data_IF_262708592648
#
_entry.id   IF_262708592648
#
_cell.length_a   1.000
_cell.length_b   1.000
_cell.length_c   1.000
_cell.angle_alpha   90.00
_cell.angle_beta   90.00
_cell.angle_gamma   90.00
#
_symmetry.space_group_name_H-M   'P 1'
#
loop_
_entity.id
_entity.type
_entity.pdbx_description
1 polymer ?
#
# COMPACT_ATOMS: atom_id res chain seq x y z
N UNK A 1 27.75 5.67 6.54
CA UNK A 1 26.25 5.47 6.35
C UNK A 1 25.54 5.21 7.00
N UNK A 2 25.75 5.16 8.66
CA UNK A 2 24.54 4.53 9.04
C UNK A 2 23.77 5.49 10.19
N UNK A 3 22.40 5.94 10.09
CA UNK A 3 22.24 6.59 11.42
C UNK A 3 20.23 6.89 11.01
N UNK A 4 19.49 5.54 9.91
CA UNK A 4 18.36 6.44 10.08
C UNK A 4 17.75 4.59 10.28
N UNK A 5 18.45 3.74 11.08
CA UNK A 5 17.77 2.82 11.31
C UNK A 5 17.10 1.55 12.43
N UNK A 6 17.60 2.98 13.46
CA UNK A 6 16.77 2.89 15.25
C UNK A 6 16.04 3.81 15.76
N UNK A 7 15.40 5.26 15.05
CA UNK A 7 14.65 6.46 15.71
C UNK A 7 13.50 5.95 15.36
N UNK A 8 12.97 5.27 16.45
CA UNK A 8 11.48 5.07 16.88
C UNK A 8 11.04 6.66 17.03
N UNK A 9 9.98 6.60 15.43
CA UNK A 9 9.23 8.02 15.17
C UNK A 9 8.43 8.61 16.81
N UNK A 10 8.47 7.91 17.69
CA UNK A 10 7.33 8.17 19.19
C UNK A 10 9.18 9.21 19.76
N UNK A 11 10.44 8.84 19.85
CA UNK A 11 11.56 9.29 19.91
C UNK A 11 11.90 10.45 19.44
N UNK A 12 11.72 10.51 17.79
CA UNK A 12 11.49 12.02 17.53
C UNK A 12 11.63 13.14 18.15
N UNK A 13 12.52 14.80 18.21
CA UNK A 13 11.98 15.73 19.68
C UNK A 13 10.56 16.36 18.95
N UNK A 14 10.32 16.33 17.92
CA UNK A 14 8.97 17.25 17.62
C UNK A 14 7.69 16.21 17.57
N UNK A 15 7.45 14.48 17.78
CA UNK A 15 6.78 14.25 18.90
C UNK A 15 6.16 14.67 19.86
N UNK A 16 7.16 14.80 20.86
CA UNK A 16 6.73 15.56 21.99
C UNK A 16 5.97 17.05 21.68
N UNK A 17 6.19 17.81 20.93
CA UNK A 17 4.79 18.70 20.70
C UNK A 17 3.36 18.02 20.66
N UNK A 18 3.24 16.93 20.14
CA UNK A 18 1.95 16.39 20.29
C UNK A 18 1.20 15.56 21.36
N UNK A 19 0.43 16.56 22.34
CA UNK A 19 -0.35 16.02 23.51
C UNK A 19 -1.17 14.72 22.98
N UNK A 20 -1.67 13.85 23.89
CA UNK A 20 -2.27 12.51 23.50
C UNK A 20 -3.65 13.08 22.77
N UNK A 21 -4.40 14.17 23.01
CA UNK A 21 -5.32 14.49 22.52
C UNK A 21 -5.13 14.72 20.55
N UNK A 22 -3.74 14.99 20.34
CA UNK A 22 -3.40 15.36 19.01
C UNK A 22 -3.65 14.42 18.41
N UNK A 23 -3.15 13.23 18.78
CA UNK A 23 -2.55 12.35 18.48
C UNK A 23 -4.14 10.91 18.38
N UNK A 24 -4.78 11.06 19.54
CA UNK A 24 -6.29 10.54 18.88
C UNK A 24 -6.98 11.61 18.20
N UNK A 25 -7.03 12.50 17.37
CA UNK A 25 -7.36 12.99 16.41
C UNK A 25 -7.29 12.23 15.21
N UNK A 26 -5.89 11.43 15.27
CA UNK A 26 -5.46 11.35 13.83
C UNK A 26 -6.26 9.81 13.26
N UNK A 27 -7.26 9.90 12.71
CA UNK A 27 -7.70 8.87 12.30
C UNK A 27 -7.70 7.96 10.81
N UNK A 28 -6.65 8.56 10.28
CA UNK A 28 -6.28 7.77 8.26
C UNK A 28 -4.82 7.76 8.59
N UNK A 29 -4.36 6.87 8.59
CA UNK A 29 -2.98 6.79 7.86
C UNK A 29 -2.52 6.47 6.14
N UNK A 30 -2.02 7.05 5.88
CA UNK A 30 -1.79 7.23 4.15
C UNK A 30 -0.08 6.53 4.26
N UNK A 31 -0.12 5.69 3.95
CA UNK A 31 1.31 5.04 3.47
C UNK A 31 1.73 4.45 1.86
N UNK A 32 3.16 5.09 2.01
CA UNK A 32 3.48 4.60 0.62
C UNK A 32 4.69 4.20 1.03
N UNK A 33 4.66 2.90 0.32
CA UNK A 33 5.25 1.70 0.16
C UNK A 33 5.84 1.18 -1.21
N UNK A 34 7.06 0.92 -0.78
CA UNK A 34 8.37 0.13 -1.67
C UNK A 34 7.99 -0.78 -1.16
N UNK A 35 7.85 -2.18 -2.12
CA UNK A 35 7.26 -3.47 -2.35
C UNK A 35 8.98 -4.00 -1.75
N UNK A 36 10.04 -3.68 -1.70
CA UNK A 36 10.85 -4.51 -0.96
C UNK A 36 10.78 -4.04 0.25
N UNK A 37 10.66 -3.40 0.91
CA UNK A 37 10.53 -2.49 2.10
C UNK A 37 9.46 -2.65 2.82
N UNK A 38 8.09 -2.89 2.25
CA UNK A 38 6.41 -3.03 2.88
C UNK A 38 6.97 -3.65 4.17
N UNK A 39 6.82 -5.07 4.13
CA UNK A 39 6.66 -5.38 5.33
C UNK A 39 7.71 -5.20 6.31
N UNK A 40 8.74 -4.83 6.16
CA UNK A 40 9.26 -4.17 7.71
C UNK A 40 8.70 -3.08 7.99
N UNK A 41 8.66 -1.89 7.17
CA UNK A 41 8.32 -0.68 7.26
C UNK A 41 6.73 -0.78 7.82
N UNK A 42 5.89 -1.89 7.37
CA UNK A 42 4.51 -2.16 8.15
C UNK A 42 4.52 -2.49 9.53
N UNK A 43 5.10 -2.86 9.93
CA UNK A 43 5.62 -4.02 10.88
C UNK A 43 6.11 -2.86 12.07
N UNK A 44 6.82 -2.12 11.39
CA UNK A 44 7.49 -0.82 12.33
C UNK A 44 6.76 0.04 12.75
N UNK A 45 5.89 0.46 11.53
CA UNK A 45 4.52 1.67 11.92
C UNK A 45 3.78 1.27 13.31
N UNK A 46 3.44 0.02 13.25
CA UNK A 46 2.60 -0.66 14.58
C UNK A 46 3.38 -1.47 15.75
N UNK A 47 4.56 -1.60 15.61
CA UNK A 47 5.92 -1.77 16.62
C UNK A 47 5.95 -1.50 18.04
N UNK A 48 5.40 -0.06 18.15
CA UNK A 48 5.78 0.64 19.48
C UNK A 48 4.25 0.62 20.05
N UNK A 49 4.55 -0.18 21.23
CA UNK A 49 2.97 0.03 22.35
C UNK A 49 2.68 1.28 22.78
N UNK A 50 2.55 2.57 22.14
CA UNK A 50 1.88 3.70 21.92
C UNK A 50 0.57 3.71 21.61
N UNK A 51 -0.04 2.98 22.66
CA UNK A 51 -1.63 3.33 21.98
C UNK A 51 -2.13 4.71 21.75
N UNK A 52 -1.32 5.59 21.39
CA UNK A 52 -1.79 7.03 21.07
C UNK A 52 -2.34 7.53 20.01
N UNK A 53 -1.63 6.58 19.05
CA UNK A 53 -2.44 6.71 17.32
C UNK A 53 -2.77 5.38 17.06
N UNK A 54 -4.16 5.54 16.95
CA UNK A 54 -4.90 4.40 16.28
C UNK A 54 -5.91 4.62 15.67
N UNK A 55 -5.41 4.13 14.10
CA UNK A 55 -6.31 4.64 13.02
C UNK A 55 -7.51 4.02 12.78
N UNK A 56 -8.52 4.34 12.14
CA UNK A 56 -9.80 3.67 12.17
C UNK A 56 -9.61 3.41 10.55
N UNK A 57 -8.98 3.78 9.86
CA UNK A 57 -8.86 3.57 8.67
C UNK A 57 -7.25 4.02 7.73
N UNK A 58 -6.94 2.90 6.82
CA UNK A 58 -5.61 2.77 5.87
C UNK A 58 -5.47 3.32 4.47
N UNK A 59 -4.70 3.91 4.30
CA UNK A 59 -4.45 3.45 3.07
C UNK A 59 -2.96 3.32 2.49
N UNK A 60 -2.76 2.37 1.91
CA UNK A 60 -1.59 1.70 0.98
C UNK A 60 -1.01 1.95 -0.14
N UNK A 61 -0.41 3.17 -0.85
CA UNK A 61 -0.31 3.20 -2.10
C UNK A 61 1.11 2.55 -2.54
N UNK A 62 0.62 1.92 -3.70
CA UNK A 62 2.12 1.29 -4.16
C UNK A 62 2.05 1.66 -5.46
N UNK A 63 3.17 3.22 -5.99
CA UNK A 63 3.26 3.50 -7.00
C UNK A 63 3.97 2.94 -8.11
N UNK A 64 3.91 3.44 -9.41
CA UNK A 64 4.56 2.74 -10.35
C UNK A 64 6.19 2.38 -10.24
N UNK A 65 6.84 3.05 -9.33
CA UNK A 65 8.18 3.33 -9.16
C UNK A 65 8.30 2.66 -7.45
N UNK A 66 7.37 2.06 -7.19
CA UNK A 66 7.49 1.43 -6.05
C UNK A 66 7.64 -0.74 -5.96
N UNK A 67 7.00 -0.53 -7.32
CA UNK A 67 6.82 -2.34 -7.67
C UNK A 67 8.29 -2.59 -8.28
N UNK A 68 8.64 -4.10 -7.77
CA UNK A 68 9.77 -4.74 -8.32
C UNK A 68 9.97 -4.66 -9.82
N UNK A 69 11.41 -4.32 -9.95
CA UNK A 69 12.13 -4.21 -11.29
C UNK A 69 11.63 -3.56 -12.18
N UNK A 70 10.74 -2.33 -11.95
CA UNK A 70 10.07 -1.20 -12.95
C UNK A 70 11.05 -0.51 -13.58
N UNK A 71 12.31 -0.59 -13.30
CA UNK A 71 13.35 0.56 -14.18
C UNK A 71 13.30 -0.81 -15.59
N UNK A 72 13.02 -2.08 -15.17
CA UNK A 72 13.53 -2.91 -16.35
C UNK A 72 12.13 -3.56 -16.93
N UNK A 73 10.94 -2.92 -17.30
CA UNK A 73 9.57 -3.33 -17.45
C UNK A 73 8.89 -4.54 -17.42
N UNK A 74 9.75 -5.62 -15.84
CA UNK A 74 9.52 -6.48 -15.43
C UNK A 74 7.68 -6.71 -15.68
N UNK A 75 6.90 -8.23 -15.84
CA UNK A 75 5.94 -8.22 -15.12
C UNK A 75 5.52 -8.16 -14.06
N UNK A 76 4.54 -7.52 -13.80
CA UNK A 76 4.14 -7.74 -12.43
C UNK A 76 3.21 -9.08 -11.72
N UNK A 77 3.40 -9.84 -12.84
CA UNK A 77 2.85 -11.18 -12.75
C UNK A 77 3.83 -12.60 -12.68
N UNK A 78 3.84 -14.03 -11.80
CA UNK A 78 3.10 -14.31 -10.77
C UNK A 78 3.10 -13.43 -9.82
N UNK A 79 1.82 -13.13 -9.37
CA UNK A 79 1.99 -12.50 -7.57
C UNK A 79 2.35 -13.98 -6.99
N UNK A 80 2.79 -13.68 -5.72
CA UNK A 80 2.78 -14.61 -4.62
C UNK A 80 2.75 -13.84 -3.47
N UNK A 81 1.92 -14.38 -2.83
CA UNK A 81 1.65 -13.70 -1.23
C UNK A 81 2.82 -13.95 -0.41
N UNK A 82 3.82 -14.48 -0.51
CA UNK A 82 5.00 -14.70 0.14
C UNK A 82 6.15 -13.52 -0.35
N UNK A 83 5.71 -12.70 -1.82
CA UNK A 83 6.51 -11.80 -2.26
C UNK A 83 6.29 -10.47 -2.59
N UNK A 84 4.94 -10.78 -2.65
CA UNK A 84 4.30 -9.62 -3.78
C UNK A 84 3.62 -8.30 -1.94
N UNK A 85 2.43 -9.22 -1.44
CA UNK A 85 2.69 -8.59 -0.06
C UNK A 85 2.89 -9.31 0.64
N UNK A 86 3.69 -9.35 1.79
CA UNK A 86 3.87 -10.32 2.86
C UNK A 86 2.84 -9.95 4.15
N UNK A 87 1.69 -10.11 3.85
CA UNK A 87 0.34 -9.94 4.43
C UNK A 87 0.51 -10.91 6.06
N UNK A 88 0.76 -12.41 5.62
CA UNK A 88 1.13 -12.96 6.81
C UNK A 88 1.81 -12.52 7.86
N UNK A 89 3.09 -11.70 7.49
CA UNK A 89 3.72 -10.71 8.36
C UNK A 89 3.48 -9.33 8.80
N UNK A 90 2.16 -9.13 8.37
CA UNK A 90 1.60 -7.55 8.78
C UNK A 90 0.68 -7.69 9.35
N UNK A 91 0.63 -7.07 10.67
CA UNK A 91 -0.74 -7.01 11.60
C UNK A 91 -1.19 -5.17 12.03
N UNK A 92 -2.07 -5.50 11.54
CA UNK A 92 -3.46 -3.96 11.90
C UNK A 92 -3.60 -3.44 13.18
N UNK A 93 -3.25 -2.36 13.47
CA UNK A 93 -3.66 -1.97 15.03
C UNK A 93 -5.61 -2.48 15.17
N UNK A 94 -6.38 -3.26 16.07
CA UNK A 94 -7.25 -3.54 16.22
C UNK A 94 -8.46 -2.30 15.87
N UNK A 95 -8.04 -1.26 15.95
CA UNK A 95 -8.85 0.24 15.59
C UNK A 95 -9.32 0.11 14.44
N UNK A 96 -8.07 -0.43 13.32
CA UNK A 96 -8.34 -0.68 12.26
C UNK A 96 -9.81 -1.46 11.15
N UNK A 97 -10.66 -0.39 10.61
CA UNK A 97 -12.21 -0.64 10.28
C UNK A 97 -12.05 -1.50 8.74
N UNK A 98 -11.10 -0.53 8.17
CA UNK A 98 -10.96 -0.42 6.33
C UNK A 98 -9.67 -0.28 6.24
N UNK A 99 -8.93 -1.04 5.23
CA UNK A 99 -7.53 -0.89 4.44
C UNK A 99 -7.55 -0.74 3.32
N UNK A 100 -7.54 0.46 2.34
CA UNK A 100 -7.60 0.58 1.03
C UNK A 100 -6.19 0.55 0.28
N UNK A 101 -6.10 -0.17 -0.69
CA UNK A 101 -4.74 -0.74 -1.02
C UNK A 101 -4.57 0.62 -2.55
N UNK A 102 -3.97 1.21 -3.32
CA UNK A 102 -4.21 2.03 -4.59
C UNK A 102 -2.58 1.46 -5.40
N UNK A 103 -2.89 0.65 -6.14
CA UNK A 103 -2.20 0.08 -7.15
C UNK A 103 -2.22 1.05 -8.35
N UNK A 104 -0.72 1.92 -8.24
CA UNK A 104 -0.63 2.41 -9.43
C UNK A 104 0.34 2.19 -10.16
N UNK A 105 0.13 2.15 -11.85
CA UNK A 105 1.42 1.54 -12.62
C UNK A 105 0.98 2.65 -13.97
N UNK A 106 1.79 2.21 -14.81
CA UNK A 106 1.84 2.77 -16.67
C UNK A 106 0.74 2.18 -17.24
N UNK A 107 -0.04 3.23 -17.80
CA UNK A 107 -1.08 2.54 -18.88
C UNK A 107 -0.79 1.40 -19.84
N UNK A 108 0.26 1.52 -19.76
CA UNK A 108 0.72 0.55 -21.14
C UNK A 108 0.90 -0.86 -20.17
N UNK A 109 0.52 -1.25 -18.69
CA UNK A 109 0.65 -2.47 -18.22
C UNK A 109 -0.61 -2.62 -17.69
N UNK A 110 -1.71 -1.90 -18.02
CA UNK A 110 -3.40 -2.20 -17.72
C UNK A 110 -3.46 -3.60 -17.05
N UNK A 111 -3.58 -4.55 -18.36
CA UNK A 111 -3.88 -5.38 -18.17
C UNK A 111 -3.14 -6.55 -17.43
N UNK A 112 -1.88 -6.35 -17.34
CA UNK A 112 -1.15 -6.90 -15.98
C UNK A 112 -1.77 -6.44 -14.61
N UNK A 113 -2.09 -4.88 -14.70
CA UNK A 113 -2.72 -4.58 -13.54
C UNK A 113 -4.36 -5.08 -12.85
N UNK A 114 -4.70 -5.56 -13.83
CA UNK A 114 -6.19 -5.79 -14.05
C UNK A 114 -5.89 -7.81 -13.22
N UNK A 115 -4.84 -8.20 -14.23
CA UNK A 115 -4.53 -9.89 -13.45
C UNK A 115 -4.50 -9.54 -12.17
N UNK A 116 -3.56 -8.82 -11.59
CA UNK A 116 -2.77 -8.41 -9.96
C UNK A 116 -4.45 -8.38 -9.33
N UNK A 117 -5.46 -7.05 -9.82
CA UNK A 117 -6.35 -7.29 -9.08
C UNK A 117 -7.19 -8.05 -9.19
N UNK A 118 -8.02 -9.04 -10.20
CA UNK A 118 -8.55 -10.15 -10.74
C UNK A 118 -7.81 -11.09 -9.67
N UNK A 119 -6.90 -11.44 -9.37
CA UNK A 119 -6.35 -12.40 -8.23
C UNK A 119 -6.51 -12.28 -6.91
N UNK A 120 -6.79 -11.09 -6.45
CA UNK A 120 -7.27 -10.23 -4.89
C UNK A 120 -8.65 -11.13 -4.93
N UNK A 121 -9.80 -10.78 -5.96
CA UNK A 121 -10.72 -11.28 -5.66
C UNK A 121 -11.19 -12.93 -5.88
N UNK A 122 -10.45 -13.28 -6.99
CA UNK A 122 -10.70 -15.35 -7.37
C UNK A 122 -10.22 -15.90 -6.20
N UNK A 123 -9.26 -15.20 -5.76
CA UNK A 123 -8.54 -15.99 -4.43
C UNK A 123 -8.51 -15.04 -3.20
N UNK A 124 -9.56 -14.59 -2.84
CA UNK A 124 -9.85 -13.94 -1.72
C UNK A 124 -9.30 -14.14 -0.62
N UNK A 125 -9.72 -15.63 -0.03
CA UNK A 125 -9.01 -15.90 1.28
C UNK A 125 -7.37 -15.85 1.55
N UNK A 126 -6.81 -16.07 0.33
CA UNK A 126 -5.12 -15.64 0.30
C UNK A 126 -5.47 -13.95 0.71
N UNK A 127 -5.76 -13.05 0.50
CA UNK A 127 -6.10 -11.50 0.22
C UNK A 127 -6.65 -10.71 1.39
N UNK A 128 -6.27 -11.22 2.91
CA UNK A 128 -6.84 -11.07 3.89
C UNK A 128 -5.47 -10.49 4.86
N UNK A 129 -6.20 -8.60 5.08
CA UNK A 129 -5.43 -8.14 6.30
C UNK A 129 -5.58 -8.66 7.54
N UNK A 130 -5.02 -8.94 8.57
CA UNK A 130 -4.90 -9.58 10.26
C UNK A 130 -4.83 -8.82 11.07
N UNK A 131 -5.57 -8.32 12.07
CA UNK A 131 -5.94 -7.31 13.16
C UNK A 131 -5.36 -8.39 14.20
N UNK A 132 -4.25 -7.44 15.26
CA UNK A 132 -3.87 -7.98 16.52
C UNK A 132 -4.84 -8.70 17.29
N UNK A 133 -6.29 -8.36 17.43
CA UNK A 133 -7.37 -8.94 18.09
C UNK A 133 -7.97 -10.10 17.60
N UNK A 134 -7.08 -10.79 16.17
CA UNK A 134 -7.58 -12.36 15.99
C UNK A 134 -8.78 -11.35 14.57
N UNK A 135 -9.17 -10.97 14.67
CA UNK A 135 -10.01 -10.38 13.25
C UNK A 135 -9.74 -10.17 12.25
N UNK A 136 -10.25 -10.37 11.29
CA UNK A 136 -10.02 -10.08 9.70
C UNK A 136 -10.34 -9.25 9.16
N UNK A 137 -9.46 -8.12 8.13
CA UNK A 137 -10.01 -7.37 7.24
C UNK A 137 -9.74 -8.70 6.26
N UNK A 138 -11.57 -8.18 4.50
CA UNK A 138 -11.76 -9.25 4.02
C UNK A 138 -12.09 -8.13 2.54
N UNK A 139 -11.46 -8.68 1.33
CA UNK A 139 -11.89 -7.56 0.51
C UNK A 139 -13.27 -7.59 0.37
N UNK A 140 -13.51 -5.93 -0.60
CA UNK A 140 -14.97 -6.07 -0.67
C UNK A 140 -15.26 -5.82 -1.91
N UNK A 141 -16.61 -6.47 -2.42
CA UNK A 141 -17.29 -6.01 -3.61
C UNK A 141 -16.94 -7.68 -4.20
N UNK A 142 -17.12 -7.56 -5.69
CA UNK A 142 -16.88 -8.44 -6.47
C UNK A 142 -15.92 -8.43 -7.55
N UNK A 143 -15.46 -7.36 -7.45
CA UNK A 143 -13.70 -7.30 -8.15
C UNK A 143 -14.01 -6.62 -9.37
N UNK A 144 -15.10 -5.90 -9.83
CA UNK A 144 -15.14 -4.95 -11.27
C UNK A 144 -15.68 -3.67 -10.55
N UNK A 145 -15.40 -2.89 -11.57
CA UNK A 145 -15.53 -1.07 -11.58
C UNK A 145 -16.87 -1.03 -10.83
N UNK A 146 -16.86 -0.21 -9.69
CA UNK A 146 -17.90 0.06 -9.00
C UNK A 146 -18.62 -0.59 -7.81
N UNK A 147 -17.90 -2.45 -8.00
CA UNK A 147 -18.46 -2.89 -7.49
C UNK A 147 -16.71 -3.88 -7.00
N UNK A 148 -16.55 -3.10 -5.45
CA UNK A 148 -14.98 -3.49 -5.26
C UNK A 148 -13.95 -2.87 -5.54
N UNK A 149 -14.03 -2.69 -6.83
CA UNK A 149 -12.41 -1.68 -7.69
C UNK A 149 -13.25 -0.33 -7.82
N UNK A 150 -12.32 0.31 -7.51
CA UNK A 150 -12.39 1.70 -8.33
C UNK A 150 -10.88 2.26 -8.90
N UNK A 151 -11.04 2.56 -10.82
CA UNK A 151 -10.30 2.97 -11.20
C UNK A 151 -10.43 4.57 -11.18
N UNK A 152 -8.75 5.23 -11.67
CA UNK A 152 -8.96 6.64 -12.11
C UNK A 152 -7.05 6.19 -12.63
N UNK A 153 -7.04 7.60 -13.47
CA UNK A 153 -5.68 7.60 -14.37
C UNK A 153 -5.62 9.38 -14.22
N UNK A 154 -4.56 9.39 -14.46
CA UNK A 154 -3.46 10.25 -14.74
C UNK A 154 -2.72 10.64 -15.87
N UNK A 155 -2.20 11.63 -16.08
CA UNK A 155 -0.32 11.99 -16.75
C UNK A 155 0.49 12.47 -15.62
N UNK A 156 1.59 11.95 -15.71
CA UNK A 156 3.02 11.95 -14.55
C UNK A 156 3.90 11.73 -15.78
N UNK A 157 4.92 12.05 -14.97
CA UNK A 157 6.68 11.87 -15.52
C UNK A 157 6.67 11.08 -16.63
N UNK A 158 7.94 11.12 -17.26
CA UNK A 158 8.78 9.90 -17.76
C UNK A 158 9.93 9.88 -17.35
N UNK A 159 10.44 10.68 -16.28
CA UNK A 159 11.74 10.69 -15.91
C UNK A 159 11.36 10.87 -14.50
N UNK A 160 12.76 9.71 -13.78
CA UNK A 160 12.79 9.74 -12.83
C UNK A 160 13.89 9.91 -11.53
N UNK A 161 14.25 9.94 -10.26
CA UNK A 161 15.55 9.89 -9.81
C UNK A 161 16.17 11.15 -9.58
N UNK A 162 16.88 11.18 -9.23
CA UNK A 162 17.93 12.28 -8.93
C UNK A 162 18.73 13.11 -10.74
N UNK A 163 18.69 12.00 -11.47
CA UNK A 163 19.01 11.95 -12.66
C UNK A 163 18.46 12.46 -13.63
N UNK A 164 16.80 12.45 -13.20
CA UNK A 164 15.97 12.78 -14.45
C UNK A 164 15.75 11.59 -15.49
N UNK A 165 16.44 10.44 -15.15
CA UNK A 165 16.56 8.78 -15.94
C UNK A 165 15.54 8.46 -16.33
N UNK A 166 15.35 8.29 -17.83
CA UNK A 166 14.10 8.13 -18.61
C UNK A 166 14.83 6.61 -18.65
N UNK A 167 13.32 5.80 -18.81
CA UNK A 167 13.48 4.18 -19.59
C UNK A 167 12.89 4.24 -20.67
N UNK A 168 13.48 2.90 -21.69
CA UNK A 168 12.60 2.43 -22.59
C UNK A 168 11.41 2.62 -23.07
N UNK A 169 10.73 2.32 -21.87
CA UNK A 169 9.26 1.75 -21.78
C UNK A 169 8.20 3.32 -21.49
N UNK A 170 8.92 4.21 -21.86
CA UNK A 170 8.08 5.38 -21.01
C UNK A 170 7.93 6.49 -22.32
N UNK A 171 8.40 5.99 -22.96
CA UNK A 171 7.82 6.84 -24.36
C UNK A 171 8.72 8.14 -24.54
N UNK A 172 8.10 8.98 -26.06
CA UNK A 172 9.45 9.82 -25.93
C UNK A 172 9.24 11.06 -25.15
N UNK A 173 7.27 11.28 -24.91
CA UNK A 173 7.34 12.55 -24.57
C UNK A 173 7.40 12.69 -22.88
N UNK A 174 7.34 13.87 -22.24
CA UNK A 174 7.54 14.41 -21.03
C UNK A 174 6.32 14.03 -20.22
N UNK A 175 5.35 13.25 -20.77
CA UNK A 175 4.45 12.44 -19.68
C UNK A 175 3.86 11.41 -20.48
N UNK A 176 3.63 10.64 -19.53
CA UNK A 176 3.09 9.25 -19.80
C UNK A 176 1.94 8.86 -18.79
N UNK A 177 0.65 8.08 -19.19
CA UNK A 177 -0.42 7.75 -18.80
C UNK A 177 0.15 6.84 -17.81
N UNK A 178 -0.85 6.93 -16.63
CA UNK A 178 -0.80 6.35 -15.36
C UNK A 178 -1.93 5.55 -14.95
N UNK A 179 -2.51 4.57 -14.54
CA UNK A 179 -3.80 3.99 -14.07
C UNK A 179 -3.55 3.50 -12.56
N UNK A 180 -4.47 3.79 -11.73
CA UNK A 180 -4.10 3.31 -10.23
C UNK A 180 -5.78 2.53 -10.27
N UNK A 181 -5.61 1.69 -9.69
CA UNK A 181 -6.82 0.60 -9.02
C UNK A 181 -6.49 0.07 -7.41
N UNK A 182 -8.21 0.93 -6.91
CA UNK A 182 -7.89 0.78 -5.69
C UNK A 182 -9.20 -0.35 -5.22
N UNK A 183 -8.31 -0.88 -4.45
CA UNK A 183 -9.18 -2.01 -3.80
C UNK A 183 -9.22 -2.20 -2.07
N UNK A 184 -10.55 -2.13 -1.52
CA UNK A 184 -10.78 -2.01 -0.31
C UNK A 184 -11.17 -2.91 0.27
N UNK A 185 -10.35 -3.20 1.82
CA UNK A 185 -10.58 -4.45 2.49
C UNK A 185 -11.42 -4.02 3.83
N UNK A 186 -12.43 -4.92 4.49
CA UNK A 186 -13.36 -4.03 5.41
C UNK A 186 -13.44 -5.51 6.72
N UNK A 187 -13.12 -5.17 7.98
CA UNK A 187 -13.63 -5.81 9.09
C UNK A 187 -15.25 -6.51 8.52
N UNK A 188 -14.86 -8.02 8.49
CA UNK A 188 -16.41 -9.09 8.62
C UNK A 188 -16.17 -9.44 10.03
N UNK A 189 -17.43 -9.17 10.58
CA UNK A 189 -17.72 -9.96 11.84
C UNK A 189 -17.43 -11.66 11.33
N UNK A 190 -17.05 -12.43 12.31
CA UNK A 190 -17.12 -14.00 12.19
C UNK A 190 -18.64 -14.05 13.00
N UNK A 191 -19.61 -14.68 12.01
CA UNK A 191 -20.67 -15.28 12.57
C UNK A 191 -20.23 -16.53 12.77
#
# INVERSE_FOLDING_TARGET
MSGYLSTNCFIHPRANWFKPEHWARIQHYHVFGQMYLLGQGMNGLFRNRFDVCLPTTMTLTLRYTDWWDWETNAPIYPIRQDRFFPLRYMWLPPTVQRMTVEFENIESKIKELDAVVNEMFSRHYHWVWRRRDGKNLKVCGRGVEGDGVETWRWNGPTTFGYRSQKFPHHGDGPTMGYVVKVVTWEVVDEE
#
